data_IF_507600098475
#
_entry.id   IF_507600098475
#
_cell.length_a   1.000
_cell.length_b   1.000
_cell.length_c   1.000
_cell.angle_alpha   90.00
_cell.angle_beta   90.00
_cell.angle_gamma   90.00
#
_symmetry.space_group_name_H-M   'P 1'
#
loop_
_entity.id
_entity.type
_entity.pdbx_description
1 polymer ?
#
# COMPACT_ATOMS: atom_id res chain seq x y z
N UNK A 1 -37.05 27.52 -24.99
CA UNK A 1 -35.88 28.06 -25.34
C UNK A 1 -35.25 27.81 -23.08
N UNK A 2 -34.40 26.83 -23.01
CA UNK A 2 -34.08 26.12 -21.68
C UNK A 2 -32.56 26.39 -22.29
N UNK A 3 -31.84 26.94 -21.11
CA UNK A 3 -30.51 27.23 -20.92
C UNK A 3 -29.47 26.11 -20.95
N UNK A 4 -28.78 26.21 -21.45
CA UNK A 4 -27.67 24.86 -21.60
C UNK A 4 -26.75 25.51 -20.54
N UNK A 5 -26.98 24.74 -19.08
CA UNK A 5 -25.90 24.98 -17.86
C UNK A 5 -24.81 25.06 -18.79
N UNK A 6 -23.62 26.01 -18.07
CA UNK A 6 -22.01 25.95 -18.70
C UNK A 6 -21.46 24.97 -17.25
N UNK A 7 -21.34 23.80 -17.61
CA UNK A 7 -20.47 22.87 -17.29
C UNK A 7 -18.97 23.00 -17.23
N UNK A 8 -18.38 24.14 -15.87
CA UNK A 8 -16.99 23.90 -16.08
C UNK A 8 -16.45 22.97 -16.04
N UNK A 9 -15.80 22.25 -17.39
CA UNK A 9 -14.74 21.12 -16.71
C UNK A 9 -13.49 21.48 -16.08
N UNK A 10 -13.68 21.54 -14.58
CA UNK A 10 -12.92 21.57 -14.17
C UNK A 10 -11.46 20.27 -14.50
N UNK A 11 -10.84 20.60 -14.87
CA UNK A 11 -9.33 19.94 -15.57
C UNK A 11 -9.10 19.21 -14.22
N UNK A 12 -8.69 18.02 -13.53
CA UNK A 12 -8.21 17.47 -12.09
C UNK A 12 -7.14 17.79 -11.99
N UNK A 13 -7.21 18.55 -10.79
CA UNK A 13 -5.62 18.84 -10.38
C UNK A 13 -4.92 17.31 -10.56
N UNK A 14 -3.18 17.74 -11.14
CA UNK A 14 -2.82 17.16 -11.75
C UNK A 14 -1.74 16.59 -10.26
N UNK A 15 -0.85 17.53 -9.50
CA UNK A 15 0.30 17.40 -8.62
C UNK A 15 -0.41 18.12 -7.20
N UNK A 16 -0.27 17.98 -6.69
CA UNK A 16 -1.00 18.48 -4.84
C UNK A 16 0.99 18.24 -4.36
N UNK A 17 1.28 19.63 -3.29
CA UNK A 17 1.99 19.31 -2.46
C UNK A 17 1.69 19.53 -1.00
N UNK A 18 2.43 18.07 -0.19
CA UNK A 18 2.13 18.22 0.91
C UNK A 18 3.34 18.96 1.97
N UNK A 19 2.57 19.73 2.82
CA UNK A 19 3.53 20.81 3.80
C UNK A 19 3.88 19.75 5.13
N UNK A 20 3.14 18.60 5.39
CA UNK A 20 3.68 17.97 6.44
C UNK A 20 3.66 16.31 6.66
N UNK A 21 4.73 16.61 7.67
CA UNK A 21 4.72 14.62 7.51
C UNK A 21 3.48 13.50 7.42
N UNK A 22 3.56 12.95 6.42
CA UNK A 22 2.62 11.74 6.44
C UNK A 22 1.88 10.78 7.33
N UNK A 23 3.14 10.29 8.23
CA UNK A 23 3.49 9.38 9.04
C UNK A 23 2.60 10.82 10.51
N UNK A 24 3.37 11.59 10.66
CA UNK A 24 3.36 12.38 12.53
C UNK A 24 2.53 13.44 12.21
N UNK A 25 2.75 14.29 10.91
CA UNK A 25 1.75 15.39 10.78
C UNK A 25 2.89 16.52 10.93
N UNK A 26 4.01 16.44 11.00
CA UNK A 26 4.94 17.68 11.81
C UNK A 26 4.99 17.96 10.28
N UNK A 27 5.87 19.48 10.68
CA UNK A 27 6.04 19.88 9.59
C UNK A 27 7.32 20.55 9.49
N UNK A 28 8.47 20.05 10.06
CA UNK A 28 9.49 19.98 10.58
C UNK A 28 10.32 18.47 9.34
N UNK A 29 10.46 18.83 8.39
CA UNK A 29 11.11 18.34 7.11
C UNK A 29 11.99 19.39 6.71
N UNK A 30 12.98 17.96 6.45
CA UNK A 30 14.24 18.88 5.54
C UNK A 30 13.97 17.93 3.92
N UNK A 31 14.56 18.97 3.21
CA UNK A 31 15.30 18.14 1.07
C UNK A 31 16.09 17.58 1.95
N UNK A 32 16.31 16.32 1.79
CA UNK A 32 17.89 15.45 1.39
C UNK A 32 18.14 15.27 0.36
N UNK A 33 17.32 14.73 -0.49
CA UNK A 33 17.78 14.78 -2.17
C UNK A 33 16.92 15.14 -3.33
N UNK A 34 17.44 16.21 -3.90
CA UNK A 34 16.87 16.69 -4.73
C UNK A 34 16.88 16.03 -6.34
N UNK A 35 15.78 15.67 -6.91
CA UNK A 35 16.17 14.59 -8.11
C UNK A 35 15.68 15.72 -9.44
N UNK A 36 16.45 15.25 -10.49
CA UNK A 36 15.53 16.07 -11.58
C UNK A 36 13.96 15.52 -11.64
N UNK A 37 13.10 16.70 -11.75
CA UNK A 37 11.38 15.96 -12.44
C UNK A 37 11.86 15.27 -13.34
N UNK A 38 10.79 14.11 -13.56
CA UNK A 38 10.76 13.44 -14.58
C UNK A 38 9.44 12.75 -14.47
N UNK A 39 9.08 12.13 -15.93
CA UNK A 39 7.24 11.86 -16.21
C UNK A 39 7.28 10.60 -14.93
N UNK A 40 6.00 10.08 -14.58
CA UNK A 40 5.61 8.90 -14.11
C UNK A 40 6.46 7.52 -14.53
N UNK A 41 6.63 6.90 -13.90
CA UNK A 41 8.04 5.35 -13.92
C UNK A 41 7.17 4.56 -15.25
N UNK A 42 5.68 4.14 -15.09
CA UNK A 42 4.65 3.53 -16.25
C UNK A 42 4.10 4.06 -17.11
N UNK A 43 4.05 5.26 -17.46
CA UNK A 43 3.83 6.02 -18.25
C UNK A 43 4.31 5.71 -19.64
N UNK A 44 3.97 4.59 -20.14
CA UNK A 44 4.79 4.50 -21.48
C UNK A 44 3.71 5.33 -22.78
N UNK A 45 4.45 5.57 -23.31
CA UNK A 45 4.56 6.68 -24.55
C UNK A 45 4.11 5.16 -25.83
N UNK A 46 3.11 5.45 -26.82
CA UNK A 46 3.10 5.17 -28.45
C UNK A 46 3.62 5.26 -29.01
N UNK A 47 4.57 4.51 -30.09
CA UNK A 47 5.46 5.09 -31.00
C UNK A 47 5.07 6.08 -31.90
N UNK A 48 4.00 6.42 -31.63
CA UNK A 48 3.03 7.91 -32.86
C UNK A 48 3.73 9.13 -31.89
N UNK A 49 3.66 9.08 -30.48
CA UNK A 49 4.01 9.73 -29.52
C UNK A 49 5.09 10.10 -28.49
N UNK A 50 6.19 9.39 -29.92
CA UNK A 50 7.54 9.69 -29.02
C UNK A 50 8.21 10.97 -29.33
N UNK A 51 7.88 11.75 -30.40
CA UNK A 51 7.85 13.44 -30.28
C UNK A 51 7.11 14.47 -29.72
N UNK A 52 5.97 14.23 -28.61
CA UNK A 52 5.51 14.74 -27.88
C UNK A 52 6.14 14.81 -26.65
N UNK A 53 5.78 16.13 -26.06
CA UNK A 53 6.47 16.31 -24.88
C UNK A 53 6.02 15.66 -23.55
N UNK A 54 6.54 14.89 -22.82
CA UNK A 54 6.06 14.29 -22.01
C UNK A 54 5.98 15.32 -20.22
N UNK A 55 5.20 15.06 -19.88
CA UNK A 55 4.80 15.86 -18.67
C UNK A 55 5.95 15.90 -17.85
N UNK A 56 6.61 16.10 -16.95
CA UNK A 56 7.51 15.69 -15.39
C UNK A 56 6.77 16.79 -14.18
N UNK A 57 7.34 15.76 -13.25
CA UNK A 57 6.95 16.03 -12.17
C UNK A 57 7.96 16.20 -11.27
N UNK A 58 7.89 17.07 -9.84
CA UNK A 58 9.35 16.81 -8.97
C UNK A 58 9.38 15.34 -8.53
N UNK A 59 10.50 15.08 -8.12
CA UNK A 59 10.50 14.04 -7.54
C UNK A 59 12.04 14.18 -6.30
N UNK A 60 11.76 15.09 -5.40
CA UNK A 60 12.51 15.80 -4.37
C UNK A 60 11.80 15.09 -2.78
N UNK A 61 12.89 13.79 -2.38
CA UNK A 61 12.77 13.28 -0.81
C UNK A 61 13.00 14.17 0.42
N UNK A 62 12.48 13.58 1.43
CA UNK A 62 12.16 14.54 2.29
C UNK A 62 12.48 13.71 3.67
N UNK A 63 13.33 14.31 4.64
CA UNK A 63 13.11 13.51 5.97
C UNK A 63 12.08 14.22 6.88
N UNK A 64 11.55 13.82 8.35
CA UNK A 64 11.08 14.65 9.21
C UNK A 64 11.86 13.82 10.34
N UNK A 65 12.35 14.88 10.98
CA UNK A 65 13.00 15.14 12.06
C UNK A 65 12.19 14.80 13.30
N UNK A 66 11.00 14.83 13.50
CA UNK A 66 10.27 14.81 14.28
C UNK A 66 9.81 13.04 14.37
N UNK A 67 10.05 12.10 13.60
CA UNK A 67 9.67 11.02 13.52
C UNK A 67 10.58 9.57 12.64
N UNK A 68 11.56 10.58 11.81
CA UNK A 68 12.40 9.58 11.28
C UNK A 68 12.14 9.18 9.50
N UNK A 69 10.84 9.33 9.42
CA UNK A 69 10.40 9.10 8.13
C UNK A 69 10.77 9.90 6.71
N UNK A 70 11.11 8.76 6.08
CA UNK A 70 11.48 9.60 4.24
C UNK A 70 9.99 9.26 3.53
N UNK A 71 10.23 10.91 2.73
CA UNK A 71 9.14 10.70 1.67
C UNK A 71 9.11 11.72 0.77
N UNK A 72 7.58 12.02 -0.38
CA UNK A 72 7.75 12.19 -1.27
C UNK A 72 6.77 13.38 -0.84
N UNK A 73 6.82 14.53 -1.06
CA UNK A 73 6.06 15.82 -0.69
C UNK A 73 4.81 16.17 -1.86
N UNK A 74 5.39 15.78 -2.80
CA UNK A 74 4.86 16.14 -4.46
C UNK A 74 3.95 15.09 -4.92
N UNK A 75 3.05 15.14 -4.76
CA UNK A 75 1.65 14.22 -5.04
C UNK A 75 1.22 13.98 -6.42
N UNK A 76 1.64 13.21 -7.14
CA UNK A 76 0.96 13.24 -8.82
C UNK A 76 -0.77 12.18 -8.23
N UNK A 77 -1.53 12.87 -8.78
CA UNK A 77 -2.76 12.44 -8.75
C UNK A 77 -2.99 11.14 -8.95
N UNK A 78 -3.35 9.94 -8.33
CA UNK A 78 -3.40 8.70 -8.14
C UNK A 78 -4.15 8.19 -9.20
N UNK A 79 -5.18 8.95 -10.02
CA UNK A 79 -6.14 8.22 -11.22
C UNK A 79 -4.82 8.40 -12.24
N UNK A 80 -4.14 9.15 -12.29
CA UNK A 80 -2.98 9.08 -13.39
C UNK A 80 -2.17 8.13 -13.30
N UNK A 81 -1.66 7.38 -11.84
CA UNK A 81 -0.67 6.55 -11.83
C UNK A 81 -1.59 5.02 -12.17
N UNK A 82 -2.68 4.85 -11.47
CA UNK A 82 -3.13 3.67 -11.17
C UNK A 82 -4.48 2.91 -11.69
N UNK A 83 -5.22 3.48 -12.78
CA UNK A 83 -6.24 3.49 -13.80
C UNK A 83 -5.44 2.60 -14.58
N UNK A 84 -4.62 3.10 -15.22
CA UNK A 84 -4.16 1.91 -16.83
C UNK A 84 -2.92 1.55 -16.20
N UNK A 85 -3.10 1.15 -14.68
CA UNK A 85 -1.73 -0.06 -14.36
C UNK A 85 -1.51 -0.90 -14.62
N UNK A 86 -0.46 -1.18 -15.54
CA UNK A 86 0.46 -2.17 -16.21
C UNK A 86 1.11 -3.57 -15.91
N UNK A 87 1.36 -3.65 -14.29
CA UNK A 87 1.85 -4.16 -13.67
C UNK A 87 1.19 -5.25 -13.22
N UNK A 88 1.46 -6.72 -13.54
CA UNK A 88 0.32 -7.88 -13.16
C UNK A 88 1.29 -8.47 -12.53
N UNK A 89 0.79 -8.91 -10.96
CA UNK A 89 1.66 -9.86 -9.91
C UNK A 89 1.64 -11.45 -10.43
N UNK A 90 0.74 -12.09 -11.36
CA UNK A 90 0.93 -13.04 -11.84
C UNK A 90 2.06 -13.55 -13.08
N UNK A 91 2.62 -12.48 -13.65
CA UNK A 91 3.66 -12.31 -14.54
C UNK A 91 4.96 -13.19 -14.35
N UNK A 92 5.25 -12.76 -12.90
CA UNK A 92 6.58 -13.48 -12.23
C UNK A 92 6.12 -14.74 -11.92
N UNK A 93 7.14 -16.13 -11.79
CA UNK A 93 6.99 -17.05 -11.14
C UNK A 93 7.32 -17.02 -9.73
N UNK A 94 8.46 -15.83 -9.58
CA UNK A 94 9.11 -15.93 -8.15
C UNK A 94 7.99 -14.93 -7.15
N UNK A 95 7.44 -13.96 -7.42
CA UNK A 95 6.57 -13.59 -7.09
C UNK A 95 4.93 -13.88 -6.67
N UNK A 96 4.40 -14.93 -7.55
CA UNK A 96 3.81 -16.20 -7.66
C UNK A 96 4.16 -17.27 -5.71
N UNK A 97 5.45 -17.53 -6.03
CA UNK A 97 5.55 -18.73 -5.30
C UNK A 97 5.90 -17.42 -3.93
N UNK A 98 5.82 -16.32 -3.87
CA UNK A 98 6.73 -15.72 -2.57
C UNK A 98 5.23 -15.54 -1.99
N UNK A 99 3.68 -15.15 -2.55
CA UNK A 99 2.90 -14.85 -2.89
C UNK A 99 1.88 -15.83 -1.80
N UNK A 100 2.49 -17.49 -2.46
CA UNK A 100 2.33 -18.62 -1.51
C UNK A 100 3.18 -19.01 -0.61
N UNK A 101 3.61 -18.86 -0.20
CA UNK A 101 4.46 -18.43 1.03
C UNK A 101 4.43 -17.92 1.88
N UNK A 102 3.61 -16.66 1.39
CA UNK A 102 2.75 -15.31 2.19
C UNK A 102 1.97 -15.76 3.07
N UNK A 103 0.87 -16.56 1.82
CA UNK A 103 -0.24 -16.86 2.54
C UNK A 103 -0.32 -18.28 3.24
N UNK A 104 0.81 -19.07 3.17
CA UNK A 104 0.76 -20.29 4.04
C UNK A 104 1.60 -19.73 5.47
N UNK A 105 2.45 -18.98 5.37
CA UNK A 105 3.01 -18.31 6.34
C UNK A 105 1.82 -17.93 7.69
N UNK A 106 1.13 -17.10 6.80
CA UNK A 106 0.01 -16.27 7.52
C UNK A 106 -0.77 -17.32 8.17
N UNK A 107 -1.54 -17.88 7.44
CA UNK A 107 -2.46 -19.02 7.95
C UNK A 107 -1.98 -20.42 8.84
N UNK A 108 -0.12 -20.14 8.61
CA UNK A 108 -0.37 -21.23 9.87
C UNK A 108 0.29 -20.32 11.26
N UNK A 109 0.26 -19.05 11.44
CA UNK A 109 1.10 -18.45 12.39
C UNK A 109 0.01 -17.53 13.32
N UNK A 110 -0.70 -17.48 12.33
CA UNK A 110 -2.33 -16.60 12.38
C UNK A 110 -3.75 -17.17 12.21
N UNK A 111 -4.02 -18.37 12.66
CA UNK A 111 -4.76 -19.12 11.95
C UNK A 111 -5.87 -18.24 12.02
N UNK A 112 -7.24 -18.05 10.79
CA UNK A 112 -8.21 -17.34 10.98
C UNK A 112 -9.25 -18.85 11.23
N UNK A 113 -10.20 -18.59 11.66
CA UNK A 113 -11.71 -19.12 11.43
C UNK A 113 -11.83 -19.72 9.57
N UNK A 114 -11.79 -20.95 9.84
CA UNK A 114 -12.23 -21.56 8.20
C UNK A 114 -13.62 -20.69 7.22
N UNK A 115 -13.40 -19.92 6.37
CA UNK A 115 -14.83 -19.18 5.79
C UNK A 115 -14.63 -18.04 6.16
N UNK A 116 -13.47 -17.62 6.85
CA UNK A 116 -13.46 -15.75 7.26
C UNK A 116 -13.08 -15.18 6.15
N UNK A 117 -13.22 -13.93 6.25
CA UNK A 117 -12.84 -12.89 5.64
C UNK A 117 -11.28 -12.84 5.71
N UNK A 118 -10.68 -12.44 4.21
CA UNK A 118 -9.74 -12.22 4.09
C UNK A 118 -9.94 -11.02 2.71
N UNK A 119 -9.47 -9.82 3.11
CA UNK A 119 -9.59 -8.63 1.70
C UNK A 119 -7.94 -8.26 1.39
N UNK A 120 -7.60 -7.74 0.36
CA UNK A 120 -7.03 -7.56 -0.09
C UNK A 120 -6.81 -6.40 -0.71
N UNK A 121 -5.92 -5.06 -0.24
CA UNK A 121 -5.74 -3.81 -0.84
C UNK A 121 -4.90 -3.12 -1.62
N UNK A 122 -5.03 -3.04 -3.33
CA UNK A 122 -4.62 -2.91 -4.15
C UNK A 122 -4.09 -4.76 -4.46
N UNK A 123 -5.32 -5.69 -5.01
CA UNK A 123 -5.38 -7.32 -5.06
C UNK A 123 -4.84 -7.42 -6.30
N UNK A 124 -4.46 -6.83 -7.15
CA UNK A 124 -4.02 -6.67 -8.77
C UNK A 124 -4.73 -7.76 -9.31
N UNK A 125 -4.39 -8.70 -9.95
CA UNK A 125 -5.07 -10.24 -10.44
C UNK A 125 -5.57 -11.21 -9.63
N UNK A 126 -5.32 -10.73 -8.56
CA UNK A 126 -6.02 -11.67 -7.48
C UNK A 126 -4.86 -13.15 -6.81
N UNK A 127 -3.99 -12.94 -7.41
CA UNK A 127 -2.80 -14.10 -7.29
C UNK A 127 -2.63 -14.11 -5.91
N UNK A 128 -2.42 -12.78 -4.78
CA UNK A 128 -2.49 -13.57 -3.50
C UNK A 128 -3.50 -14.40 -3.24
N UNK A 129 -4.63 -13.77 -3.09
CA UNK A 129 -6.04 -13.77 -2.46
C UNK A 129 -6.57 -15.13 -2.91
N UNK A 130 -5.77 -16.13 -4.39
CA UNK A 130 -6.35 -17.36 -4.63
C UNK A 130 -5.69 -18.20 -3.99
N UNK A 131 -4.38 -17.94 -2.86
CA UNK A 131 -3.92 -18.87 -2.53
C UNK A 131 -4.42 -19.34 -0.84
N UNK A 132 -4.83 -17.90 -0.53
CA UNK A 132 -5.92 -18.25 0.48
C UNK A 132 -7.41 -18.74 0.26
N UNK A 133 -8.05 -18.43 -0.67
CA UNK A 133 -8.85 -19.51 -1.12
C UNK A 133 -8.96 -20.81 -1.33
N UNK A 134 -7.59 -20.94 -1.67
CA UNK A 134 -7.36 -22.49 -1.79
C UNK A 134 -7.80 -23.26 -0.46
N UNK A 135 -7.66 -21.99 0.54
CA UNK A 135 -7.17 -22.73 2.10
C UNK A 135 -8.48 -22.67 2.53
N UNK A 136 -9.33 -22.29 1.70
CA UNK A 136 -10.83 -22.32 2.48
C UNK A 136 -11.22 -21.04 3.03
N UNK A 137 -10.68 -20.04 3.00
CA UNK A 137 -10.94 -18.18 2.97
C UNK A 137 -11.74 -18.29 2.32
N UNK A 138 -13.03 -17.49 2.54
CA UNK A 138 -13.60 -16.23 1.66
C UNK A 138 -12.76 -15.10 1.51
N UNK A 139 -12.47 -14.52 0.34
CA UNK A 139 -11.48 -14.10 -0.26
C UNK A 139 -12.33 -12.63 -0.87
N UNK A 140 -11.82 -11.38 -0.73
CA UNK A 140 -12.80 -10.13 -1.70
C UNK A 140 -11.18 -9.34 -1.81
N UNK A 141 -10.74 -8.75 -3.27
CA UNK A 141 -10.17 -7.73 -3.51
C UNK A 141 -10.86 -6.50 -4.04
N UNK A 142 -9.74 -5.29 -3.47
CA UNK A 142 -10.11 -3.69 -4.08
C UNK A 142 -9.11 -3.29 -4.83
N UNK A 143 -8.98 -3.34 -5.62
CA UNK A 143 -8.30 -2.82 -6.47
C UNK A 143 -8.33 -1.47 -7.96
N UNK A 144 -8.19 -0.32 -8.24
CA UNK A 144 -8.66 0.99 -8.81
C UNK A 144 -8.20 0.41 -10.38
N UNK A 145 -7.15 -0.72 -10.83
CA UNK A 145 -7.18 -1.17 -12.15
C UNK A 145 -8.22 -1.32 -12.56
N UNK A 146 -9.07 -0.94 -13.54
CA UNK A 146 -10.08 -2.21 -14.10
C UNK A 146 -10.00 -3.16 -14.69
N UNK A 147 -8.83 -3.17 -15.75
CA UNK A 147 -8.96 -3.94 -16.47
C UNK A 147 -8.03 -5.39 -16.06
N UNK A 148 -7.21 -4.88 -15.25
CA UNK A 148 -6.79 -5.68 -14.16
C UNK A 148 -7.51 -6.59 -12.66
N UNK A 149 -8.43 -5.79 -12.63
CA UNK A 149 -9.75 -6.46 -11.55
C UNK A 149 -10.67 -6.93 -12.25
N UNK A 150 -10.59 -6.69 -13.46
CA UNK A 150 -11.89 -7.70 -14.40
C UNK A 150 -11.06 -9.34 -14.94
N UNK A 151 -9.71 -9.28 -14.72
CA UNK A 151 -9.28 -10.45 -15.10
C UNK A 151 -9.04 -11.07 -14.00
N UNK A 152 -9.07 -10.49 -12.51
CA UNK A 152 -8.82 -11.49 -11.22
C UNK A 152 -10.43 -12.23 -11.03
N UNK A 153 -11.46 -11.19 -11.24
CA UNK A 153 -12.82 -11.74 -11.15
C UNK A 153 -13.11 -12.76 -12.75
N UNK A 154 -12.80 -12.93 -13.49
CA UNK A 154 -13.14 -13.71 -14.50
C UNK A 154 -11.69 -15.09 -14.33
N UNK A 155 -11.26 -15.13 -13.03
CA UNK A 155 -10.31 -15.84 -12.84
C UNK A 155 -10.83 -16.21 -11.10
N UNK A 156 -12.21 -16.35 -10.88
CA UNK A 156 -13.01 -16.29 -9.94
C UNK A 156 -12.57 -16.07 -8.57
N UNK A 157 -11.71 -14.69 -8.52
CA UNK A 157 -11.40 -13.93 -7.40
C UNK A 157 -12.36 -12.31 -7.52
N UNK A 158 -13.45 -12.75 -6.25
CA UNK A 158 -14.30 -11.27 -6.65
C UNK A 158 -13.58 -10.21 -6.00
N UNK A 159 -13.66 -8.95 -6.48
CA UNK A 159 -12.98 -7.79 -6.63
C UNK A 159 -13.80 -6.68 -6.99
N UNK A 160 -13.60 -5.44 -5.99
CA UNK A 160 -14.32 -3.87 -6.04
C UNK A 160 -13.11 -3.50 -6.97
N UNK A 161 -13.68 -2.98 -8.23
CA UNK A 161 -13.14 -2.04 -8.76
C UNK A 161 -12.97 -0.62 -8.29
N UNK A 162 -12.07 -0.17 -7.58
CA UNK A 162 -11.76 1.39 -7.19
C UNK A 162 -10.85 1.25 -6.33
N UNK A 163 -10.78 2.38 -5.48
CA UNK A 163 -9.83 3.24 -4.30
C UNK A 163 -10.06 2.52 -2.85
N UNK A 164 -9.23 1.84 -1.88
CA UNK A 164 -10.13 1.62 -0.78
C UNK A 164 -10.18 2.84 0.08
N UNK A 165 -10.84 2.90 0.68
CA UNK A 165 -11.15 3.85 1.85
C UNK A 165 -12.36 3.78 2.59
N UNK A 166 -12.82 4.28 3.36
CA UNK A 166 -13.87 4.27 4.66
C UNK A 166 -15.15 4.06 4.18
N UNK A 167 -15.74 4.63 3.05
CA UNK A 167 -16.73 4.28 2.33
C UNK A 167 -16.73 2.95 1.72
N UNK A 168 -15.49 2.41 1.37
CA UNK A 168 -16.00 0.98 1.08
C UNK A 168 -15.71 0.07 1.94
N UNK A 169 -14.57 0.49 3.10
CA UNK A 169 -14.74 -0.65 4.44
C UNK A 169 -16.21 -0.78 5.02
N UNK A 170 -16.87 0.28 5.14
CA UNK A 170 -18.08 0.32 5.95
C UNK A 170 -19.43 -0.93 5.12
N UNK A 171 -19.15 -0.24 3.58
CA UNK A 171 -20.06 -1.86 2.35
C UNK A 171 -19.65 -3.06 2.71
N UNK A 172 -18.20 -3.16 3.03
CA UNK A 172 -17.83 -4.57 3.51
C UNK A 172 -18.38 -5.01 4.04
N UNK A 173 -18.33 -4.29 5.45
CA UNK A 173 -18.40 -4.26 6.84
C UNK A 173 -20.01 -4.57 7.10
N UNK A 174 -20.26 -4.06 6.18
CA UNK A 174 -22.10 -4.69 6.36
C UNK A 174 -22.24 -5.51 5.40
N UNK A 175 -22.01 -5.89 4.39
CA UNK A 175 -22.51 -7.19 3.44
C UNK A 175 -21.17 -8.11 3.75
N UNK A 176 -20.45 -8.37 4.03
CA UNK A 176 -19.43 -9.38 4.39
C UNK A 176 -19.45 -9.54 5.69
N UNK A 177 -19.49 -8.50 6.48
CA UNK A 177 -18.83 -8.84 8.29
C UNK A 177 -17.69 -8.61 8.41
N UNK A 178 -16.71 -8.80 9.54
CA UNK A 178 -15.39 -8.49 9.72
C UNK A 178 -14.28 -9.31 9.02
N UNK A 179 -12.98 -8.72 8.65
CA UNK A 179 -12.24 -9.44 8.19
C UNK A 179 -11.31 -10.21 9.02
N UNK A 180 -10.88 -11.57 8.92
CA UNK A 180 -9.98 -11.99 9.86
C UNK A 180 -8.33 -11.41 9.41
N UNK A 181 -8.36 -11.29 8.35
CA UNK A 181 -6.67 -10.88 7.42
C UNK A 181 -7.02 -9.75 6.61
N UNK A 182 -6.23 -8.51 6.90
CA UNK A 182 -6.39 -7.61 5.64
C UNK A 182 -5.33 -7.51 5.13
N UNK A 183 -4.76 -7.59 3.86
CA UNK A 183 -3.75 -7.47 3.59
C UNK A 183 -3.24 -6.15 2.26
N UNK A 184 -1.92 -5.60 2.26
CA UNK A 184 -2.14 -4.24 1.74
C UNK A 184 -0.46 -4.01 1.29
N UNK A 185 -0.11 -5.07 -0.08
CA UNK A 185 0.74 -5.16 -0.68
C UNK A 185 1.74 -4.29 -1.89
N UNK A 186 2.77 -3.32 -1.69
CA UNK A 186 2.85 -2.26 -2.14
C UNK A 186 2.43 -1.52 -2.74
N UNK A 187 0.98 -1.59 -1.38
CA UNK A 187 0.14 -0.24 -1.69
C UNK A 187 0.38 0.80 -0.57
N UNK A 188 0.83 0.74 0.90
CA UNK A 188 1.03 1.59 2.17
C UNK A 188 2.21 2.50 1.76
N UNK A 189 2.46 2.21 0.95
CA UNK A 189 4.03 3.21 0.46
C UNK A 189 3.36 4.05 -0.38
N UNK A 190 2.44 3.75 -1.25
CA UNK A 190 1.92 4.75 -2.54
C UNK A 190 0.78 5.44 -1.91
N UNK A 191 -0.03 5.10 -1.20
CA UNK A 191 -0.97 6.09 -0.77
C UNK A 191 -0.52 7.31 0.15
N UNK A 192 -1.13 8.51 -0.26
CA UNK A 192 -0.92 10.10 0.31
C UNK A 192 -1.41 9.99 2.14
N UNK A 193 -2.77 9.50 2.13
CA UNK A 193 -4.03 9.72 3.48
C UNK A 193 -3.69 8.28 4.15
N UNK A 194 -2.44 7.74 4.31
CA UNK A 194 -2.40 6.65 5.33
C UNK A 194 -3.10 6.86 6.72
N UNK A 195 -3.58 7.93 7.56
CA UNK A 195 -4.28 7.91 8.75
C UNK A 195 -6.24 7.41 8.01
N UNK A 196 -6.63 7.46 7.06
CA UNK A 196 -7.90 7.06 6.39
C UNK A 196 -7.59 6.00 5.75
N UNK A 197 -6.19 5.07 5.43
CA UNK A 197 -6.60 4.16 5.32
C UNK A 197 -6.96 2.97 6.81
N UNK A 198 -5.61 3.22 7.04
CA UNK A 198 -5.46 2.75 8.65
C UNK A 198 -6.30 2.67 9.62
N UNK A 199 -7.51 3.91 9.41
CA UNK A 199 -9.11 3.86 10.13
C UNK A 199 -9.77 3.12 9.41
N UNK A 200 -9.79 3.02 8.39
CA UNK A 200 -10.67 1.99 7.22
C UNK A 200 -10.49 0.44 7.35
N UNK A 201 -9.10 0.31 7.52
CA UNK A 201 -8.63 -1.05 7.93
C UNK A 201 -9.26 -1.71 8.96
N UNK A 202 -8.58 -0.61 10.51
CA UNK A 202 -9.16 -1.18 11.79
C UNK A 202 -10.50 -1.28 12.18
N UNK A 203 -11.21 -0.15 11.08
CA UNK A 203 -12.77 -0.80 11.22
C UNK A 203 -13.71 -2.38 10.57
N UNK A 204 -12.85 -2.28 10.17
CA UNK A 204 -13.24 -3.69 8.84
C UNK A 204 -12.64 -4.84 10.01
N UNK A 205 -11.49 -4.57 10.51
CA UNK A 205 -10.55 -5.92 11.20
C UNK A 205 -11.92 -6.74 12.28
N UNK A 206 -11.86 -8.05 12.07
CA UNK A 206 -12.63 -8.83 13.48
C UNK A 206 -11.58 -8.39 14.51
N UNK A 207 -11.96 -8.79 15.75
CA UNK A 207 -11.28 -8.14 16.92
C UNK A 207 -9.98 -9.38 17.14
N UNK A 208 -9.85 -10.36 16.68
CA UNK A 208 -8.89 -11.39 16.47
C UNK A 208 -7.94 -11.07 15.42
N UNK A 209 -8.78 -9.99 14.20
CA UNK A 209 -7.80 -10.24 12.85
C UNK A 209 -7.07 -9.37 13.22
N UNK A 210 -5.74 -9.56 12.10
CA UNK A 210 -4.56 -8.87 11.67
C UNK A 210 -4.30 -8.15 9.95
N UNK A 211 -3.61 -7.16 10.21
CA UNK A 211 -3.07 -6.67 8.72
C UNK A 211 -2.02 -6.55 8.83
N UNK A 212 -1.60 -6.73 7.84
CA UNK A 212 -0.26 -7.13 7.04
C UNK A 212 0.11 -6.41 5.97
N UNK A 213 1.13 -5.81 5.87
CA UNK A 213 1.82 -4.82 4.77
C UNK A 213 2.60 -5.26 4.07
N UNK A 214 3.12 -5.55 2.80
CA UNK A 214 4.67 -5.18 2.99
C UNK A 214 5.03 -3.80 1.96
N UNK A 215 6.15 -3.47 2.01
CA UNK A 215 6.67 -1.80 1.80
C UNK A 215 7.94 -2.04 1.10
N UNK A 216 8.02 -1.46 0.24
CA UNK A 216 10.15 -0.94 0.55
C UNK A 216 10.81 -0.59 1.71
N UNK A 217 11.51 -1.29 2.22
CA UNK A 217 12.68 -1.04 3.50
C UNK A 217 13.44 0.05 3.60
N UNK A 218 13.32 0.80 4.28
CA UNK A 218 14.13 2.23 3.95
C UNK A 218 15.79 1.96 4.24
N UNK A 219 15.83 0.96 4.86
CA UNK A 219 17.33 0.39 5.29
C UNK A 219 17.94 -0.57 3.83
N UNK A 220 17.33 -1.05 3.27
CA UNK A 220 17.65 -1.69 2.67
C UNK A 220 17.94 -0.85 1.08
N UNK A 221 16.88 0.19 0.96
CA UNK A 221 16.99 1.53 0.24
C UNK A 221 18.29 2.04 -0.09
N UNK A 222 18.85 2.61 1.31
CA UNK A 222 20.07 2.99 2.12
C UNK A 222 20.94 1.97 1.50
N UNK A 223 21.33 0.45 2.71
CA UNK A 223 22.29 -0.23 2.44
C UNK A 223 23.09 -0.92 0.81
N UNK A 224 21.89 -0.92 0.02
CA UNK A 224 22.08 -1.59 -1.17
C UNK A 224 21.70 -0.53 -2.51
N UNK A 225 22.00 0.62 -2.01
CA UNK A 225 21.67 1.88 -2.80
C UNK A 225 20.80 1.78 -3.92
N UNK A 226 19.71 1.50 -3.66
CA UNK A 226 18.19 1.12 -4.36
C UNK A 226 17.46 2.48 -4.66
N UNK A 227 18.39 3.15 -5.64
CA UNK A 227 18.25 4.55 -6.48
C UNK A 227 17.20 4.09 -6.82
N UNK A 228 16.55 3.45 -7.99
CA UNK A 228 15.62 3.18 -8.71
C UNK A 228 14.23 2.95 -7.82
N UNK A 229 14.58 2.52 -6.64
CA UNK A 229 12.68 3.05 -6.58
C UNK A 229 12.26 4.35 -5.81
N UNK A 230 13.37 5.22 -5.99
CA UNK A 230 12.52 6.65 -5.97
C UNK A 230 11.82 7.29 -7.11
N UNK A 231 10.60 7.09 -7.22
CA UNK A 231 9.65 7.77 -8.52
C UNK A 231 8.30 7.96 -7.93
N UNK A 232 7.44 8.83 -8.63
CA UNK A 232 6.02 8.92 -7.98
C UNK A 232 5.37 8.40 -7.51
N UNK A 233 5.05 7.01 -7.46
CA UNK A 233 4.48 5.78 -7.57
C UNK A 233 4.58 5.83 -5.36
N UNK A 234 5.97 5.83 -5.64
CA UNK A 234 6.93 5.29 -3.98
C UNK A 234 6.52 6.36 -2.60
N UNK A 235 5.41 7.74 -2.63
CA UNK A 235 5.22 8.37 -1.85
C UNK A 235 6.00 8.30 -0.26
N UNK A 236 6.43 6.77 0.15
CA UNK A 236 6.90 7.07 1.48
C UNK A 236 7.82 5.56 1.69
N UNK A 237 9.11 6.21 2.17
CA UNK A 237 10.12 4.97 2.00
C UNK A 237 9.81 4.71 3.61
N UNK A 238 9.55 3.52 3.99
CA UNK A 238 9.25 2.85 5.93
C UNK A 238 10.48 2.56 6.04
N UNK A 239 10.31 2.73 7.60
CA UNK A 239 11.13 2.32 8.49
C UNK A 239 10.24 1.60 9.81
N UNK A 240 10.34 0.79 10.91
CA UNK A 240 10.29 -0.06 12.00
C UNK A 240 9.48 1.06 12.87
N UNK A 241 10.18 1.91 13.27
CA UNK A 241 10.05 3.03 14.33
C UNK A 241 9.30 3.99 14.10
N UNK A 242 9.08 4.19 12.87
CA UNK A 242 8.01 5.27 12.34
C UNK A 242 6.51 4.86 12.59
N UNK A 243 6.60 3.76 11.84
CA UNK A 243 5.59 2.66 11.68
C UNK A 243 4.80 2.44 12.76
N UNK A 244 5.72 1.86 13.64
CA UNK A 244 5.02 1.54 15.00
C UNK A 244 4.37 2.61 16.01
N UNK A 245 5.05 3.70 15.55
CA UNK A 245 4.61 5.07 16.14
C UNK A 245 3.20 5.70 15.60
N UNK A 246 3.11 5.37 14.52
CA UNK A 246 1.84 5.99 13.47
C UNK A 246 0.59 4.52 13.75
N UNK A 247 1.04 3.23 13.93
CA UNK A 247 -0.33 2.31 14.44
C UNK A 247 -0.50 2.40 15.62
N UNK A 248 0.36 3.03 16.93
CA UNK A 248 -0.33 3.03 17.88
C UNK A 248 -1.24 4.59 18.26
N UNK A 249 -1.28 5.31 17.79
CA UNK A 249 -1.86 6.18 17.49
C UNK A 249 -2.91 6.25 16.89
N UNK A 250 -3.43 4.73 15.73
CA UNK A 250 -4.50 4.75 15.58
C UNK A 250 -5.19 3.37 16.93
N UNK A 251 -4.64 3.49 17.62
CA UNK A 251 -5.16 2.42 18.48
C UNK A 251 -5.05 1.01 17.57
N UNK A 252 -3.77 0.69 17.11
CA UNK A 252 -3.43 -1.05 16.65
C UNK A 252 -2.15 -0.64 16.96
N UNK A 253 -1.43 -1.89 17.18
CA UNK A 253 -0.56 -2.14 17.70
C UNK A 253 0.77 -3.33 16.48
N UNK A 254 1.71 -3.12 16.07
CA UNK A 254 2.76 -3.89 15.76
C UNK A 254 3.02 -5.30 16.35
N UNK A 255 2.81 -6.33 15.76
CA UNK A 255 3.04 -7.76 16.80
C UNK A 255 4.05 -8.47 16.01
N UNK A 256 4.89 -7.87 14.80
CA UNK A 256 5.89 -8.25 13.66
C UNK A 256 6.11 -7.82 12.53
N UNK A 257 7.37 -7.82 12.79
CA UNK A 257 8.15 -7.23 11.30
C UNK A 257 9.07 -8.45 10.76
N UNK A 258 9.21 -8.37 9.42
CA UNK A 258 9.92 -9.55 9.06
C UNK A 258 11.35 -8.70 7.99
N UNK A 259 11.80 -9.56 7.14
CA UNK A 259 12.33 -8.47 5.77
C UNK A 259 12.72 -9.72 4.77
N UNK A 260 11.81 -8.84 3.88
CA UNK A 260 11.64 -10.34 2.49
C UNK A 260 12.48 -10.01 1.21
N UNK A 261 13.09 -10.91 0.92
CA UNK A 261 13.69 -10.46 -0.86
C UNK A 261 13.25 -10.08 -1.98
N UNK A 262 11.87 -9.39 -1.63
CA UNK A 262 10.85 -9.00 -2.85
C UNK A 262 11.68 -7.70 -3.66
N UNK A 263 11.29 -7.15 -4.80
CA UNK A 263 11.70 -5.65 -5.19
C UNK A 263 12.97 -4.75 -4.47
N UNK A 264 14.38 -5.94 -4.22
CA UNK A 264 15.44 -5.48 -3.99
C UNK A 264 15.18 -5.61 -2.12
N UNK A 265 14.57 -5.01 -1.99
CA UNK A 265 14.41 -5.18 -0.28
C UNK A 265 13.05 -5.28 0.05
N UNK A 266 11.92 -5.41 1.11
CA UNK A 266 10.59 -4.78 1.59
C UNK A 266 10.52 -5.59 2.99
N UNK A 267 9.89 -4.74 4.13
CA UNK A 267 9.47 -4.73 5.12
C UNK A 267 7.93 -5.66 4.97
N UNK A 268 8.06 -6.72 5.76
CA UNK A 268 6.32 -7.15 6.03
C UNK A 268 6.12 -6.81 7.18
N UNK A 269 5.58 -6.19 7.67
CA UNK A 269 4.90 -5.46 9.29
C UNK A 269 3.00 -6.02 9.00
N UNK A 270 2.98 -6.80 10.18
CA UNK A 270 1.81 -7.47 10.87
C UNK A 270 1.55 -6.74 12.13
N UNK A 271 0.27 -6.05 12.28
CA UNK A 271 -0.14 -5.34 12.93
C UNK A 271 -1.59 -5.86 13.52
N UNK A 272 -2.12 -5.66 14.65
CA UNK A 272 -3.63 -5.86 15.47
C UNK A 272 -3.95 -4.59 15.79
N UNK A 273 -5.49 -5.46 16.75
CA UNK A 273 -6.28 -3.53 16.99
C UNK A 273 -5.29 -4.21 18.60
N UNK A 274 -5.02 -2.72 19.39
CA UNK A 274 -4.29 -2.77 20.42
C UNK A 274 -5.44 -3.33 21.46
N UNK A 275 -4.70 -4.09 22.23
CA UNK A 275 -4.98 -5.37 23.15
C UNK A 275 -5.33 -6.52 22.45
N UNK A 276 -5.20 -6.98 21.17
CA UNK A 276 -5.47 -8.30 20.60
C UNK A 276 -4.98 -9.42 21.19
N UNK A 277 -5.37 -10.80 20.86
CA UNK A 277 -4.58 -12.02 21.68
C UNK A 277 -3.29 -12.21 20.80
N UNK A 278 -3.00 -11.98 19.76
CA UNK A 278 -1.91 -12.46 18.77
C UNK A 278 -0.73 -11.83 20.06
N UNK A 279 0.36 -12.53 20.37
CA UNK A 279 1.71 -12.26 21.45
C UNK A 279 2.42 -11.18 20.24
N UNK A 280 3.18 -10.03 20.79
CA UNK A 280 4.33 -9.92 19.68
C UNK A 280 5.43 -10.65 19.76
N UNK A 281 5.78 -11.10 18.85
CA UNK A 281 7.07 -11.53 18.77
C UNK A 281 8.27 -11.45 19.13
N UNK A 282 8.49 -10.07 19.34
CA UNK A 282 9.83 -9.39 19.42
C UNK A 282 10.56 -9.09 18.50
N UNK A 283 9.94 -9.13 17.21
CA UNK A 283 10.95 -8.91 16.16
C UNK A 283 10.71 -7.35 16.12
N UNK A 284 9.90 -6.40 16.14
CA UNK A 284 9.57 -5.21 16.20
C UNK A 284 10.95 -4.30 16.86
N UNK A 285 11.12 -4.60 17.96
CA UNK A 285 12.24 -3.95 18.90
C UNK A 285 13.87 -4.25 18.51
N UNK A 286 13.71 -5.36 17.77
CA UNK A 286 15.10 -6.36 16.81
C UNK A 286 15.43 -5.22 15.74
N UNK A 287 14.26 -5.04 14.98
CA UNK A 287 14.07 -3.94 13.80
C UNK A 287 14.84 -3.12 14.05
N UNK A 288 13.98 -2.22 14.80
CA UNK A 288 14.27 -0.71 15.56
C UNK A 288 15.67 -0.40 15.91
N UNK A 289 16.08 -1.86 16.98
CA UNK A 289 17.57 -1.34 17.27
C UNK A 289 18.66 -1.58 16.21
N UNK A 290 17.99 -2.47 15.26
CA UNK A 290 19.43 -2.42 13.81
C UNK A 290 19.22 -0.84 13.02
N UNK A 291 17.89 -0.61 13.17
CA UNK A 291 17.84 0.79 12.57
C UNK A 291 18.61 1.87 13.30
N UNK A 292 18.73 2.26 14.44
CA UNK A 292 19.76 2.80 15.10
C UNK A 292 21.27 2.52 15.07
N UNK A 293 21.71 1.26 14.76
CA UNK A 293 23.00 1.22 14.42
C UNK A 293 23.54 2.16 13.51
#
# INVERSE_FOLDING_TARGET
ELDAGNGLSVTPIKLNHRSTCRLCRSDNLELILALTPTPPANAFVTKDKLSESQETFPLNVHFCHTCGHVQLLDIVNPELLFYDYVYVSSTSPIFVDHFRRYAEDIMVRYPPEPGSLVLDIGSNDGTLLSFFQKKGMAVLGVDPAKSIAEEAISNGIETRIGFFGQAVADEILATKGPASVVTANNVFAHADDLDSITRAVKSLLAPDGIFVFEVSYLADVIEKTLFDTIYHEHLSYHSVEPLRQFFERHDMEMIGVGREDTHGGSLRGICQLAGGPHADNGSVEVFISKEHE
#
